data_IF_977114707375
#
_entry.id   IF_977114707375
#
_cell.length_a   1.000
_cell.length_b   1.000
_cell.length_c   1.000
_cell.angle_alpha   90.00
_cell.angle_beta   90.00
_cell.angle_gamma   90.00
#
_symmetry.space_group_name_H-M   'P 1'
#
loop_
_entity.id
_entity.type
_entity.pdbx_description
1 polymer ?
#
# COMPACT_ATOMS: atom_id res chain seq x y z
N UNK A 1 4.40 0.97 -25.80
CA UNK A 1 3.61 0.65 -24.37
C UNK A 1 4.03 1.87 -23.08
N UNK A 2 4.52 2.41 -23.07
CA UNK A 2 4.91 3.79 -22.49
C UNK A 2 4.12 4.72 -22.70
N UNK A 3 3.31 5.61 -23.68
CA UNK A 3 2.73 6.14 -24.12
C UNK A 3 1.12 5.78 -23.54
N UNK A 4 0.79 4.22 -23.60
CA UNK A 4 -0.70 3.83 -23.21
C UNK A 4 -0.17 4.11 -21.58
N UNK A 5 0.55 3.38 -21.04
CA UNK A 5 0.07 3.59 -19.83
C UNK A 5 0.17 5.25 -18.84
N UNK A 6 1.26 6.00 -19.76
CA UNK A 6 1.18 7.55 -19.31
C UNK A 6 -0.51 7.42 -19.72
N UNK A 7 -1.49 7.95 -20.82
CA UNK A 7 -2.45 8.32 -21.28
C UNK A 7 -3.44 7.34 -19.88
N UNK A 8 -2.99 6.32 -19.64
CA UNK A 8 -3.81 5.36 -18.53
C UNK A 8 -3.60 6.19 -17.23
N UNK A 9 -2.39 6.55 -16.54
CA UNK A 9 -2.25 7.32 -15.74
C UNK A 9 -3.00 8.61 -15.55
N UNK A 10 -2.73 9.68 -16.72
CA UNK A 10 -2.90 10.82 -16.81
C UNK A 10 -4.58 10.54 -17.00
N UNK A 11 -5.02 9.80 -17.59
CA UNK A 11 -6.79 10.15 -17.03
C UNK A 11 -7.52 8.99 -16.11
N UNK A 12 -6.82 8.97 -14.82
CA UNK A 12 -6.66 8.41 -13.94
C UNK A 12 -7.64 7.00 -14.19
N UNK A 13 -7.56 5.86 -15.25
CA UNK A 13 -7.79 4.33 -15.17
C UNK A 13 -6.68 3.54 -14.22
N UNK A 14 -5.44 3.92 -13.66
CA UNK A 14 -4.18 3.39 -13.61
C UNK A 14 -3.56 4.49 -12.17
N UNK A 15 -2.98 3.66 -10.84
CA UNK A 15 -2.30 4.62 -10.80
C UNK A 15 -1.06 3.46 -10.40
N UNK A 16 0.20 4.91 -10.10
CA UNK A 16 1.40 4.07 -10.33
C UNK A 16 2.01 4.32 -9.06
N UNK A 17 2.40 3.48 -8.61
CA UNK A 17 3.01 3.45 -7.38
C UNK A 17 4.44 2.96 -7.44
N UNK A 18 5.55 4.00 -7.81
CA UNK A 18 6.17 4.08 -7.67
C UNK A 18 7.56 3.46 -6.93
N UNK A 19 8.52 3.18 -6.88
CA UNK A 19 9.84 2.39 -5.70
C UNK A 19 10.07 3.72 -5.15
N UNK A 20 10.34 3.82 -4.18
CA UNK A 20 11.61 4.52 -3.54
C UNK A 20 12.55 3.96 -2.89
N UNK A 21 13.51 4.17 -2.84
CA UNK A 21 15.35 3.56 -2.32
C UNK A 21 15.32 3.99 -0.89
N UNK A 22 14.74 5.13 -0.22
CA UNK A 22 14.58 5.58 0.96
C UNK A 22 13.37 6.13 1.33
N UNK A 23 13.44 5.88 2.73
CA UNK A 23 12.27 6.35 3.49
C UNK A 23 12.41 7.58 4.14
N UNK A 24 12.77 8.51 3.16
CA UNK A 24 13.23 10.09 3.88
C UNK A 24 12.50 11.17 3.17
N UNK A 25 11.68 12.13 3.61
CA UNK A 25 11.31 13.25 2.83
C UNK A 25 12.24 14.33 2.19
N UNK A 26 11.76 14.68 1.23
CA UNK A 26 10.26 13.60 0.48
C UNK A 26 10.76 12.81 -0.44
N UNK A 27 9.57 12.20 0.36
CA UNK A 27 9.86 10.60 -1.25
C UNK A 27 9.88 10.71 -2.37
N UNK A 28 9.60 11.58 -3.23
CA UNK A 28 9.49 11.94 -4.27
C UNK A 28 11.00 12.19 -4.80
N UNK A 29 12.36 12.45 -4.14
CA UNK A 29 13.48 12.85 -4.57
C UNK A 29 14.01 11.65 -4.55
N UNK A 30 13.51 10.21 -4.12
CA UNK A 30 14.17 9.28 -3.78
C UNK A 30 13.31 8.24 -4.70
N UNK A 31 12.58 8.90 -5.63
CA UNK A 31 11.68 7.54 -6.36
C UNK A 31 12.62 7.18 -7.68
N UNK A 32 12.33 6.31 -7.68
CA UNK A 32 12.61 5.33 -9.12
C UNK A 32 11.74 4.98 -10.43
N UNK A 33 11.44 5.88 -11.07
CA UNK A 33 10.42 6.03 -12.02
C UNK A 33 10.14 4.80 -13.54
N UNK A 34 11.61 4.17 -13.34
CA UNK A 34 11.58 2.92 -14.04
C UNK A 34 10.65 1.63 -13.50
N UNK A 35 11.08 1.26 -11.38
CA UNK A 35 10.86 0.77 -11.18
C UNK A 35 9.23 0.97 -10.33
N UNK A 36 7.99 0.02 -10.98
CA UNK A 36 6.50 0.74 -10.68
C UNK A 36 5.85 -0.32 -10.16
N UNK A 37 4.84 -0.23 -9.57
CA UNK A 37 3.69 -0.97 -9.57
C UNK A 37 2.13 -0.40 -9.76
N UNK A 38 1.42 -1.20 -10.97
CA UNK A 38 0.50 -0.50 -11.08
C UNK A 38 -0.83 -1.02 -10.63
N UNK A 39 -2.02 -0.20 -10.13
CA UNK A 39 -2.81 -0.73 -9.29
C UNK A 39 -4.13 -0.02 -10.25
N UNK A 40 -5.24 -0.38 -10.30
CA UNK A 40 -6.84 -0.20 -11.27
C UNK A 40 -7.30 0.69 -9.82
N UNK A 41 -7.45 2.21 -10.82
CA UNK A 41 -8.36 3.37 -10.09
C UNK A 41 -9.77 2.90 -9.83
N UNK A 42 -10.01 1.88 -10.08
CA UNK A 42 -11.44 0.83 -9.72
C UNK A 42 -11.50 -0.18 -9.55
N UNK A 43 -11.59 -0.80 -8.02
CA UNK A 43 -11.62 -1.95 -7.55
C UNK A 43 -12.33 -2.65 -7.93
N UNK A 44 -14.00 -2.74 -8.64
CA UNK A 44 -15.10 -3.60 -9.35
C UNK A 44 -14.83 -3.29 -10.79
N UNK A 45 -13.70 -2.81 -11.20
CA UNK A 45 -13.56 -2.75 -12.34
C UNK A 45 -12.08 -4.25 -12.78
N UNK A 46 -11.29 -3.86 -11.36
CA UNK A 46 -10.11 -4.95 -11.25
C UNK A 46 -10.77 -5.62 -11.27
N UNK A 47 -11.82 -6.13 -10.29
CA UNK A 47 -12.69 -7.56 -9.87
C UNK A 47 -13.28 -8.16 -11.14
N UNK A 48 -13.77 -7.54 -11.90
CA UNK A 48 -14.85 -7.73 -13.23
C UNK A 48 -13.74 -8.37 -14.24
N UNK A 49 -12.55 -7.65 -14.69
CA UNK A 49 -11.33 -8.22 -15.33
C UNK A 49 -10.73 -9.34 -14.30
N UNK A 50 -10.70 -9.46 -13.86
CA UNK A 50 -10.23 -10.81 -13.26
C UNK A 50 -10.75 -12.15 -13.70
N UNK A 51 -12.28 -11.72 -13.72
CA UNK A 51 -13.17 -13.08 -14.45
C UNK A 51 -13.19 -14.02 -13.58
N UNK A 52 -13.68 -14.05 -12.13
CA UNK A 52 -13.45 -14.78 -11.09
C UNK A 52 -14.61 -14.61 -10.82
N UNK A 53 -15.57 -15.89 -9.83
CA UNK A 53 -16.56 -15.82 -9.28
C UNK A 53 -16.48 -15.43 -8.06
N UNK A 54 -17.38 -14.81 -7.22
CA UNK A 54 -17.52 -14.01 -6.22
C UNK A 54 -17.05 -15.57 -5.06
N UNK A 55 -17.46 -17.00 -5.55
CA UNK A 55 -17.39 -17.76 -4.40
C UNK A 55 -15.93 -18.42 -4.35
N UNK A 56 -15.29 -18.04 -5.66
CA UNK A 56 -13.79 -18.71 -5.55
C UNK A 56 -12.84 -17.22 -5.75
N UNK A 57 -13.20 -15.75 -5.25
CA UNK A 57 -12.87 -14.84 -4.83
C UNK A 57 -12.67 -15.03 -2.91
N UNK A 58 -13.98 -15.49 -2.43
CA UNK A 58 -14.22 -15.10 -0.93
C UNK A 58 -13.22 -16.77 -0.10
N UNK A 59 -12.86 -17.64 -1.10
CA UNK A 59 -12.46 -18.94 -0.64
C UNK A 59 -10.71 -18.74 -1.00
N UNK A 60 -10.31 -17.94 -1.74
CA UNK A 60 -9.12 -17.42 -1.75
C UNK A 60 -8.42 -16.34 -1.32
N UNK A 61 -7.40 -16.15 0.06
CA UNK A 61 -7.15 -15.43 0.39
C UNK A 61 -5.78 -14.64 -0.38
N UNK A 62 -5.06 -15.35 -1.14
CA UNK A 62 -4.33 -14.56 -1.96
C UNK A 62 -5.32 -13.07 -3.05
N UNK A 63 -6.31 -13.86 -3.76
CA UNK A 63 -7.44 -13.31 -4.84
C UNK A 63 -7.41 -12.02 -3.62
N UNK A 64 -8.15 -12.16 -2.61
CA UNK A 64 -9.07 -11.12 -1.68
C UNK A 64 -7.84 -10.06 -1.32
N UNK A 65 -6.30 -10.33 -1.26
CA UNK A 65 -5.89 -9.60 -0.80
C UNK A 65 -5.35 -8.45 -2.00
N UNK A 66 -5.42 -8.84 -3.36
CA UNK A 66 -5.09 -8.20 -4.22
C UNK A 66 -6.04 -6.78 -4.37
N UNK A 67 -7.89 -7.59 -4.51
CA UNK A 67 -8.62 -6.64 -4.13
C UNK A 67 -8.54 -5.66 -2.78
N UNK A 68 -8.05 -5.96 -1.93
CA UNK A 68 -7.71 -5.23 -0.65
C UNK A 68 -7.03 -4.34 -0.95
N UNK A 69 -5.91 -4.71 -0.92
CA UNK A 69 -4.70 -3.86 -1.36
C UNK A 69 -5.12 -2.35 -2.47
N UNK A 70 -5.52 -3.31 -3.28
CA UNK A 70 -5.99 -2.14 -4.35
C UNK A 70 -6.71 -0.66 -4.20
N UNK A 71 -7.94 -1.79 -3.11
CA UNK A 71 -9.05 -0.85 -2.20
C UNK A 71 -8.31 0.05 -1.74
N UNK A 72 -7.62 -0.39 -0.75
CA UNK A 72 -6.71 0.92 0.45
C UNK A 72 -5.75 1.72 -0.64
N UNK A 73 -5.16 1.60 -1.77
CA UNK A 73 -4.44 2.72 -2.24
C UNK A 73 -5.25 3.00 -3.10
N UNK A 74 -6.80 2.91 -3.63
CA UNK A 74 -7.51 3.84 -4.18
C UNK A 74 -8.19 4.61 -3.09
N UNK A 75 -8.57 4.19 -2.17
CA UNK A 75 -8.83 5.37 -0.78
C UNK A 75 -7.98 6.09 -0.57
N UNK A 76 -6.30 5.76 -0.11
CA UNK A 76 -4.95 6.60 0.14
C UNK A 76 -5.38 7.71 -1.34
N UNK A 77 -5.42 7.72 -2.18
CA UNK A 77 -5.22 8.49 -3.72
C UNK A 77 -6.92 9.86 -3.89
N UNK A 78 -7.62 8.89 -3.49
CA UNK A 78 -8.69 9.89 -3.29
C UNK A 78 -8.21 10.81 -2.14
N UNK A 79 -7.91 10.28 -1.28
CA UNK A 79 -7.55 11.14 0.43
C UNK A 79 -6.41 12.03 -0.53
N UNK A 80 -5.87 12.42 -2.02
CA UNK A 80 -4.86 12.97 -2.01
C UNK A 80 -3.54 12.41 -1.73
N UNK A 81 -2.92 11.43 -1.25
CA UNK A 81 -1.65 10.49 -1.01
C UNK A 81 -1.30 10.47 -2.54
N UNK A 82 0.17 10.49 -2.31
CA UNK A 82 1.07 9.75 -3.79
C UNK A 82 1.27 8.74 -3.24
N UNK A 83 1.07 7.42 -3.99
CA UNK A 83 1.69 5.63 -3.37
C UNK A 83 2.76 5.68 -3.79
N UNK A 84 4.20 5.27 -2.88
CA UNK A 84 5.36 4.40 -2.91
C UNK A 84 5.45 3.13 -2.68
N UNK A 85 6.18 2.76 -3.24
CA UNK A 85 7.12 1.21 -2.36
C UNK A 85 8.20 1.02 -2.06
N UNK A 86 8.90 0.73 -1.06
CA UNK A 86 10.07 1.03 -0.89
C UNK A 86 10.48 -0.88 -0.44
N UNK A 87 11.83 -0.94 -1.57
CA UNK A 87 12.64 -1.59 -1.65
C UNK A 87 14.33 -1.74 -1.29
N UNK A 88 14.98 -2.37 -0.40
CA UNK A 88 16.43 -1.97 0.45
C UNK A 88 17.15 -3.22 -1.34
N UNK A 89 18.15 -2.79 -1.16
CA UNK A 89 19.14 -3.42 -2.23
C UNK A 89 19.52 -4.83 -1.19
N UNK A 90 19.00 -5.06 0.19
CA UNK A 90 19.33 -6.16 1.10
C UNK A 90 17.86 -7.11 1.60
N UNK A 91 16.60 -7.01 0.53
CA UNK A 91 15.19 -7.81 1.07
C UNK A 91 14.22 -7.25 1.31
N UNK A 92 14.67 -5.95 2.21
CA UNK A 92 13.49 -5.82 3.34
C UNK A 92 12.41 -4.66 1.67
N UNK A 93 11.25 -4.99 2.43
CA UNK A 93 10.49 -4.75 1.22
C UNK A 93 9.42 -4.26 2.21
N UNK A 94 8.60 -2.84 2.03
CA UNK A 94 7.59 -2.43 2.37
C UNK A 94 6.55 -2.59 1.28
N UNK A 95 5.15 -2.82 1.38
CA UNK A 95 4.44 -2.99 0.33
C UNK A 95 3.87 -1.79 0.16
N UNK A 96 3.75 -1.02 0.37
CA UNK A 96 3.06 0.80 0.52
C UNK A 96 3.55 1.99 1.81
N UNK A 97 4.05 2.80 0.80
CA UNK A 97 4.32 4.01 1.55
C UNK A 97 3.91 5.59 1.02
N UNK A 98 3.75 6.01 2.20
CA UNK A 98 2.65 7.58 1.77
C UNK A 98 3.43 8.76 2.80
N UNK A 99 3.54 9.53 2.40
CA UNK A 99 3.69 10.51 2.82
C UNK A 99 2.73 11.83 3.08
N UNK A 100 2.67 12.15 4.84
CA UNK A 100 1.65 13.21 5.26
C UNK A 100 2.02 14.21 4.65
N UNK A 101 1.16 15.32 5.04
CA UNK A 101 1.18 16.80 4.38
C UNK A 101 2.09 17.66 5.55
N UNK A 102 2.45 17.06 6.53
CA UNK A 102 3.12 17.58 7.36
C UNK A 102 4.79 16.66 7.55
N UNK A 103 4.29 15.87 6.63
CA UNK A 103 6.24 15.61 6.12
C UNK A 103 6.52 14.10 6.35
N UNK A 104 5.70 13.56 7.36
CA UNK A 104 5.44 12.23 8.37
C UNK A 104 5.64 11.22 7.11
N UNK A 105 6.84 10.26 7.46
CA UNK A 105 6.49 8.96 6.52
C UNK A 105 5.64 7.86 7.13
N UNK A 106 4.88 7.20 6.74
CA UNK A 106 4.16 6.21 7.16
C UNK A 106 4.54 4.94 5.87
N UNK A 107 4.94 4.16 6.72
CA UNK A 107 5.26 2.61 5.89
C UNK A 107 3.61 1.49 6.28
N UNK A 108 3.25 0.81 5.22
CA UNK A 108 2.18 0.19 5.36
C UNK A 108 2.29 -0.90 4.68
N UNK A 109 1.97 -2.56 5.61
CA UNK A 109 1.75 -3.51 5.02
C UNK A 109 1.02 -4.28 5.00
N UNK A 110 0.78 -5.01 4.12
CA UNK A 110 -0.53 -5.66 4.09
C UNK A 110 -0.21 -7.22 4.12
N UNK A 111 -1.06 -7.72 4.92
CA UNK A 111 -1.06 -9.34 5.83
C UNK A 111 -2.18 -9.98 5.10
N UNK A 112 -1.68 -10.95 4.22
CA UNK A 112 -2.35 -12.07 3.43
C UNK A 112 -2.79 -13.44 4.50
N UNK A 113 -3.82 -13.92 4.46
CA UNK A 113 -3.73 -15.39 5.69
C UNK A 113 -3.91 -14.89 7.14
N UNK A 114 -3.32 -16.18 7.64
CA UNK A 114 -3.19 -16.23 9.08
C UNK A 114 -2.61 -15.27 9.55
N UNK A 115 -2.76 -14.66 10.47
CA UNK A 115 -2.27 -13.81 11.46
C UNK A 115 -0.88 -13.82 12.16
N UNK A 116 0.29 -13.10 11.03
CA UNK A 116 1.30 -13.08 11.82
C UNK A 116 1.40 -12.02 12.32
N UNK A 117 1.92 -11.97 13.87
CA UNK A 117 2.01 -10.81 14.80
C UNK A 117 3.65 -10.08 13.99
N UNK A 118 4.69 -10.52 13.79
CA UNK A 118 6.05 -9.73 13.46
C UNK A 118 5.82 -9.60 12.03
N UNK A 119 6.29 -8.49 11.90
CA UNK A 119 6.98 -7.95 10.17
C UNK A 119 8.47 -7.61 10.57
N UNK A 120 9.22 -8.50 10.43
CA UNK A 120 10.54 -8.21 9.78
C UNK A 120 10.77 -7.14 9.18
N UNK A 121 9.93 -6.81 8.42
CA UNK A 121 10.76 -5.76 6.98
C UNK A 121 9.93 -4.53 7.36
N UNK A 122 8.97 -4.18 8.29
CA UNK A 122 8.89 -3.29 8.61
C UNK A 122 9.41 -2.71 9.77
N UNK A 123 9.21 -3.67 11.31
CA UNK A 123 10.39 -2.98 11.90
C UNK A 123 11.51 -2.77 11.67
N UNK A 124 12.50 -3.66 10.83
CA UNK A 124 13.57 -2.92 10.32
C UNK A 124 13.87 -1.85 9.56
N UNK A 125 13.05 -1.21 8.88
CA UNK A 125 12.36 0.08 7.99
C UNK A 125 12.01 1.04 9.35
N UNK A 126 11.55 0.80 9.87
CA UNK A 126 11.10 1.73 11.33
C UNK A 126 12.30 1.80 12.23
N UNK A 127 13.56 1.14 12.49
CA UNK A 127 14.10 1.06 13.22
C UNK A 127 15.72 2.06 12.44
N UNK A 128 15.54 1.38 10.82
CA UNK A 128 17.12 2.15 9.98
C UNK A 128 16.29 3.73 9.96
N UNK A 129 15.35 4.12 10.00
CA UNK A 129 14.58 5.30 9.33
C UNK A 129 14.36 6.29 10.62
N UNK A 130 14.62 5.71 11.94
CA UNK A 130 13.53 6.39 12.68
C UNK A 130 12.19 6.57 12.89
N UNK A 131 11.61 5.78 12.84
CA UNK A 131 10.01 5.87 12.35
C UNK A 131 9.04 5.61 13.17
N UNK A 132 8.21 6.09 13.95
CA UNK A 132 7.41 6.04 15.49
C UNK A 132 5.73 5.46 15.06
N UNK A 133 5.58 5.62 13.36
CA UNK A 133 4.31 5.15 13.11
C UNK A 133 4.28 4.72 11.93
N UNK A 134 3.80 3.53 11.90
CA UNK A 134 3.46 2.19 10.84
C UNK A 134 2.18 1.92 10.26
N UNK A 135 1.52 1.37 9.76
CA UNK A 135 0.21 0.82 9.48
C UNK A 135 0.30 -0.98 8.91
N UNK A 136 -0.40 -1.80 9.43
CA UNK A 136 -0.61 -3.12 8.86
C UNK A 136 -2.08 -3.24 8.65
N UNK A 137 -2.41 -3.74 7.26
CA UNK A 137 -3.97 -3.97 7.19
C UNK A 137 -3.94 -5.43 7.00
N UNK A 138 -4.96 -6.17 7.44
CA UNK A 138 -5.13 -7.68 7.57
C UNK A 138 -7.02 -7.63 7.71
N UNK A 139 -6.93 -9.50 8.18
CA UNK A 139 -8.02 -9.87 8.50
C UNK A 139 -7.88 -9.65 10.25
N UNK A 140 -8.17 -8.68 10.85
CA UNK A 140 -7.85 -8.65 12.40
C UNK A 140 -8.65 -7.29 12.79
N UNK A 141 -8.88 -7.06 14.01
CA UNK A 141 -9.66 -5.89 15.12
C UNK A 141 -8.56 -4.82 15.05
N UNK A 142 -8.87 -3.49 14.90
CA UNK A 142 -8.57 -2.58 15.24
C UNK A 142 -7.63 -2.59 16.33
N UNK A 143 -5.99 -2.28 16.47
CA UNK A 143 -5.37 -2.31 17.80
C UNK A 143 -3.83 -1.97 17.51
N UNK A 144 -3.36 -1.04 18.44
CA UNK A 144 -1.96 -0.54 18.22
C UNK A 144 -1.04 -1.08 19.57
N UNK A 145 0.30 -1.50 18.63
CA UNK A 145 1.14 -1.68 19.33
C UNK A 145 2.90 -1.94 19.25
N UNK A 146 3.73 -0.90 19.94
CA UNK A 146 4.93 -0.70 19.25
C UNK A 146 5.04 0.33 18.24
N UNK A 147 4.00 1.27 18.15
CA UNK A 147 3.76 2.51 16.93
C UNK A 147 2.87 2.10 15.95
N UNK A 148 2.99 0.56 15.87
CA UNK A 148 2.29 -0.04 14.60
C UNK A 148 0.43 0.05 14.87
N UNK A 149 0.02 0.62 14.18
CA UNK A 149 -1.64 0.93 13.85
C UNK A 149 -2.04 -0.24 13.39
N UNK A 150 -2.97 -1.22 13.59
CA UNK A 150 -3.33 -2.19 12.98
C UNK A 150 -5.22 -1.88 12.48
N UNK A 151 -4.98 -2.46 11.36
CA UNK A 151 -6.42 -1.91 10.76
C UNK A 151 -6.73 -2.88 9.69
N UNK A 152 -8.33 -3.31 9.91
CA UNK A 152 -8.77 -3.78 8.73
C UNK A 152 -9.07 -3.38 7.73
N UNK A 153 -9.39 -4.29 6.81
CA UNK A 153 -8.88 -3.71 5.61
C UNK A 153 -10.30 -3.02 4.42
N UNK A 154 -11.30 -3.45 5.49
CA UNK A 154 -12.68 -2.43 5.43
C UNK A 154 -12.44 -1.18 5.94
N UNK A 155 -11.48 -0.70 6.68
CA UNK A 155 -11.45 0.31 7.40
C UNK A 155 -10.19 0.82 6.91
N UNK A 156 -9.96 1.15 5.53
CA UNK A 156 -9.14 2.08 4.94
C UNK A 156 -9.07 3.77 5.49
N UNK A 157 -10.04 3.84 4.98
CA UNK A 157 -10.83 5.04 5.15
C UNK A 157 -10.76 5.87 6.92
N UNK A 158 -10.36 5.12 7.59
CA UNK A 158 -10.25 5.46 8.95
C UNK A 158 -8.84 6.01 8.98
N UNK A 159 -7.87 5.19 8.06
CA UNK A 159 -6.57 6.05 7.84
C UNK A 159 -6.54 7.51 7.54
N UNK A 160 -7.28 8.00 6.84
CA UNK A 160 -7.25 9.11 6.15
C UNK A 160 -7.14 10.49 7.73
N UNK A 161 -7.93 9.47 8.43
CA UNK A 161 -8.75 10.27 10.21
C UNK A 161 -7.60 10.48 10.84
N UNK A 162 -6.86 9.62 11.18
CA UNK A 162 -5.19 9.16 11.65
C UNK A 162 -4.28 10.12 10.97
N UNK A 163 -4.30 10.71 9.72
CA UNK A 163 -3.23 11.29 9.26
C UNK A 163 -3.05 12.59 9.53
#
# INVERSE_FOLDING_TARGET
>A
YERILKFMEENNFLIKCRKTSELVYPLSKNKDDESFKLYMNDSGLLFKKMNISVNRLVTNDKLMAVLYENSVINTLCDGGYIPYYYQSVGKALVDLVIQTRNGKIIPIEFVVGEYNTKSKSLGLSMNKYNLDYAVRFGNFNFRKRNGIQFLPYYAAFCLLELL
#
